data_IF_698204979903
#
_entry.id   IF_698204979903
#
_cell.length_a   1.000
_cell.length_b   1.000
_cell.length_c   1.000
_cell.angle_alpha   90.00
_cell.angle_beta   90.00
_cell.angle_gamma   90.00
#
_symmetry.space_group_name_H-M   'P 1'
#
loop_
_entity.id
_entity.type
_entity.pdbx_description
1 polymer ?
#
# COMPACT_ATOMS: atom_id res chain seq x y z
N UNK A 1 -6.19 -34.54 12.87
CA UNK A 1 -6.22 -35.42 11.95
C UNK A 1 -6.05 -35.08 10.37
N UNK A 2 -6.41 -33.84 9.92
CA UNK A 2 -6.24 -33.10 8.86
C UNK A 2 -4.95 -32.48 8.03
N UNK A 3 -4.31 -32.27 9.03
CA UNK A 3 -2.92 -31.48 9.18
C UNK A 3 -1.93 -32.90 8.03
N UNK A 4 -2.11 -34.23 8.59
CA UNK A 4 -1.20 -35.02 8.07
C UNK A 4 -1.78 -35.49 6.39
N UNK A 5 -3.09 -35.30 5.96
CA UNK A 5 -3.15 -35.56 4.59
C UNK A 5 -3.12 -34.27 3.75
N UNK A 6 -2.73 -33.46 4.09
CA UNK A 6 -2.39 -32.32 3.08
C UNK A 6 -1.04 -32.49 2.70
N UNK A 7 -0.11 -32.91 3.90
CA UNK A 7 1.74 -32.77 3.59
C UNK A 7 1.80 -34.04 2.91
N UNK A 8 0.58 -35.22 2.89
CA UNK A 8 1.24 -36.18 2.19
C UNK A 8 0.46 -35.86 0.84
N UNK A 9 -0.19 -35.09 0.27
CA UNK A 9 -0.58 -34.63 -0.95
C UNK A 9 0.03 -33.75 -1.68
N UNK A 10 1.02 -33.03 -0.97
CA UNK A 10 2.20 -31.91 -1.27
C UNK A 10 3.37 -32.68 -1.51
N UNK A 11 3.57 -33.62 -0.94
CA UNK A 11 4.89 -34.96 -1.75
C UNK A 11 3.83 -35.47 -2.59
N UNK A 12 3.51 -35.14 -3.38
CA UNK A 12 3.00 -36.00 -4.71
C UNK A 12 1.86 -34.67 -5.72
N UNK A 13 2.48 -33.61 -5.63
CA UNK A 13 2.16 -32.42 -6.04
C UNK A 13 2.86 -32.43 -7.84
N UNK A 14 2.34 -32.72 -8.60
CA UNK A 14 3.26 -32.67 -9.73
C UNK A 14 3.97 -31.47 -10.52
N UNK A 15 4.46 -31.46 -11.02
CA UNK A 15 5.63 -30.10 -11.44
C UNK A 15 4.52 -28.84 -11.84
N UNK A 16 3.18 -29.91 -12.72
CA UNK A 16 2.05 -29.30 -13.36
C UNK A 16 1.69 -28.16 -12.62
N UNK A 17 1.65 -29.01 -11.11
CA UNK A 17 0.56 -28.43 -10.08
C UNK A 17 1.14 -26.88 -9.48
N UNK A 18 2.10 -27.20 -9.25
CA UNK A 18 2.97 -25.94 -8.49
C UNK A 18 3.61 -24.88 -9.31
N UNK A 19 3.69 -25.41 -10.69
CA UNK A 19 3.13 -24.43 -11.64
C UNK A 19 2.20 -23.34 -11.89
N UNK A 20 1.21 -23.87 -11.90
CA UNK A 20 -0.24 -23.25 -11.87
C UNK A 20 -0.35 -22.38 -10.73
N UNK A 21 -0.05 -23.22 -9.21
CA UNK A 21 -0.57 -22.87 -8.02
C UNK A 21 0.52 -21.19 -7.87
N UNK A 22 1.89 -21.38 -8.17
CA UNK A 22 2.82 -19.67 -8.09
C UNK A 22 2.60 -19.21 -9.33
N UNK A 23 1.92 -19.37 -10.61
CA UNK A 23 1.15 -18.75 -11.32
C UNK A 23 -0.10 -17.80 -10.81
N UNK A 24 -1.02 -18.41 -9.90
CA UNK A 24 -2.17 -18.05 -9.55
C UNK A 24 -1.94 -17.16 -8.39
N UNK A 25 -0.76 -17.65 -7.30
CA UNK A 25 -0.07 -16.47 -6.53
C UNK A 25 0.35 -15.15 -7.07
N UNK A 26 1.13 -15.64 -7.99
CA UNK A 26 1.89 -14.15 -8.74
C UNK A 26 0.92 -13.36 -9.03
N UNK A 27 -0.38 -14.15 -9.70
CA UNK A 27 -1.62 -13.22 -9.87
C UNK A 27 -1.89 -12.48 -8.96
N UNK A 28 -2.18 -13.08 -7.56
CA UNK A 28 -2.89 -12.75 -6.56
C UNK A 28 -1.78 -11.16 -5.71
N UNK A 29 -0.17 -11.04 -6.03
CA UNK A 29 0.52 -10.78 -5.67
C UNK A 29 0.54 -9.38 -6.37
N UNK A 30 0.55 -9.34 -7.50
CA UNK A 30 0.50 -8.74 -8.60
C UNK A 30 -0.69 -7.41 -8.31
N UNK A 31 -1.78 -8.37 -7.76
CA UNK A 31 -2.92 -6.84 -7.84
C UNK A 31 -2.95 -6.78 -6.00
N UNK A 32 -2.07 -7.24 -5.10
CA UNK A 32 -2.12 -6.54 -3.95
C UNK A 32 -1.03 -5.29 -3.92
N UNK A 33 -0.49 -5.34 -5.39
CA UNK A 33 0.52 -4.19 -5.38
C UNK A 33 -0.41 -2.94 -6.83
N UNK A 34 -1.63 -2.44 -7.05
CA UNK A 34 -2.24 -2.23 -7.32
C UNK A 34 -2.10 -0.66 -6.81
N UNK A 35 -2.30 -0.67 -5.62
CA UNK A 35 -2.49 0.26 -4.49
C UNK A 35 -1.01 1.03 -4.76
N UNK A 36 0.05 0.81 -4.08
CA UNK A 36 0.97 1.32 -4.07
C UNK A 36 1.84 1.79 -5.76
N UNK A 37 1.30 0.75 -6.70
CA UNK A 37 1.65 1.53 -8.21
C UNK A 37 1.33 2.50 -8.21
N UNK A 38 -0.21 2.68 -8.36
CA UNK A 38 -0.81 4.43 -8.12
C UNK A 38 -0.54 4.88 -7.56
N UNK A 39 0.19 4.79 -6.13
CA UNK A 39 0.75 5.52 -5.02
C UNK A 39 1.92 6.50 -5.54
N UNK A 40 3.15 5.27 -5.95
CA UNK A 40 3.91 5.30 -6.53
C UNK A 40 3.83 6.82 -8.14
N UNK A 41 3.42 6.25 -8.80
CA UNK A 41 2.95 6.92 -10.13
C UNK A 41 2.12 8.11 -9.19
N UNK A 42 1.50 8.59 -8.74
CA UNK A 42 1.37 9.80 -8.13
C UNK A 42 2.33 10.66 -7.58
N UNK A 43 3.29 10.22 -6.61
CA UNK A 43 4.61 10.64 -6.44
C UNK A 43 5.20 11.50 -7.23
N UNK A 44 4.96 10.23 -8.33
CA UNK A 44 5.94 10.97 -9.98
C UNK A 44 5.37 11.84 -10.70
N UNK A 45 3.97 11.60 -10.95
CA UNK A 45 3.41 12.83 -11.25
C UNK A 45 3.66 14.60 -11.12
N UNK A 46 3.50 14.59 -9.14
CA UNK A 46 3.75 15.55 -8.39
C UNK A 46 5.23 16.46 -8.59
N UNK A 47 5.97 15.97 -9.37
CA UNK A 47 7.15 16.77 -9.62
C UNK A 47 6.86 17.14 -11.50
N UNK A 48 5.83 16.77 -12.08
CA UNK A 48 5.84 17.19 -13.54
C UNK A 48 4.60 17.55 -13.88
N UNK A 49 3.27 17.85 -12.72
CA UNK A 49 2.13 18.55 -13.30
C UNK A 49 1.59 19.68 -12.18
N UNK A 50 1.49 20.96 -13.06
CA UNK A 50 1.33 21.95 -12.27
C UNK A 50 0.18 21.39 -10.82
N UNK A 51 0.25 21.70 -9.73
CA UNK A 51 -0.48 21.37 -8.67
C UNK A 51 -1.50 22.37 -8.35
N UNK A 52 -1.80 23.55 -9.35
CA UNK A 52 -2.86 24.20 -8.73
C UNK A 52 -3.03 24.86 -7.44
N UNK A 53 -2.07 24.94 -6.77
CA UNK A 53 -1.91 25.97 -5.64
C UNK A 53 -1.88 24.95 -4.17
N UNK A 54 -1.95 23.70 -4.69
CA UNK A 54 -1.32 22.66 -3.08
C UNK A 54 -0.22 22.86 -3.27
N UNK A 55 0.17 22.58 -2.18
CA UNK A 55 1.34 21.97 -1.66
C UNK A 55 1.71 20.32 -2.14
N UNK A 56 3.17 19.85 -2.09
CA UNK A 56 2.96 18.50 -3.14
C UNK A 56 3.03 17.58 -2.44
N UNK A 57 3.18 17.57 -0.47
CA UNK A 57 2.29 16.94 0.16
C UNK A 57 0.87 16.63 0.32
N UNK A 58 0.28 18.00 0.18
CA UNK A 58 -1.22 17.94 0.27
C UNK A 58 -1.84 17.03 -1.06
N UNK A 59 -0.96 17.41 -2.13
CA UNK A 59 -1.57 16.93 -3.47
C UNK A 59 -1.06 15.18 -3.13
N UNK A 60 -0.22 14.80 -2.93
CA UNK A 60 0.18 13.33 -2.75
C UNK A 60 -0.70 12.86 -1.77
N UNK A 61 -0.87 13.44 -1.03
CA UNK A 61 -2.09 12.90 0.61
C UNK A 61 -3.74 13.03 -0.13
N UNK A 62 -3.95 13.66 -1.12
CA UNK A 62 -5.26 13.92 -1.26
C UNK A 62 -5.29 12.74 -2.44
N UNK A 63 -4.09 12.68 -3.53
CA UNK A 63 -4.22 11.59 -4.47
C UNK A 63 -4.35 10.34 -3.52
N UNK A 64 -3.11 10.17 -2.65
CA UNK A 64 -3.63 8.44 -1.96
C UNK A 64 -5.13 8.19 -1.69
N UNK A 65 -5.28 9.43 -1.23
CA UNK A 65 -6.87 8.96 -0.17
C UNK A 65 -7.69 8.88 -1.68
N UNK A 66 -7.93 9.48 -2.13
CA UNK A 66 -9.27 9.13 -4.00
C UNK A 66 -8.12 7.98 -4.33
N UNK A 67 -7.27 7.78 -4.76
CA UNK A 67 -6.68 6.17 -5.28
C UNK A 67 -7.19 5.16 -4.24
N UNK A 68 -6.88 5.00 -3.05
CA UNK A 68 -8.11 4.18 -2.55
C UNK A 68 -9.44 4.24 -1.92
N UNK A 69 -10.41 5.29 -2.07
CA UNK A 69 -11.31 5.28 -2.38
C UNK A 69 -12.25 4.92 -4.06
N UNK A 70 -11.27 5.02 -4.64
CA UNK A 70 -11.45 4.42 -6.23
C UNK A 70 -11.66 2.95 -6.71
N UNK A 71 -10.17 2.20 -5.41
CA UNK A 71 -9.89 1.11 -5.48
C UNK A 71 -11.23 0.41 -4.83
N UNK A 72 -11.47 0.84 -3.27
CA UNK A 72 -12.62 0.37 -3.16
C UNK A 72 -14.26 0.37 -3.61
N UNK A 73 -14.12 1.53 -4.50
CA UNK A 73 -15.84 2.19 -4.97
C UNK A 73 -16.04 1.26 -6.23
N UNK A 74 -14.47 1.01 -6.98
CA UNK A 74 -15.10 -0.37 -7.79
C UNK A 74 -14.97 -1.64 -7.60
N UNK A 75 -14.61 -1.96 -6.33
CA UNK A 75 -14.54 -3.29 -5.44
C UNK A 75 -13.12 -4.00 -6.28
N UNK A 76 -12.33 -3.63 -6.20
CA UNK A 76 -10.61 -3.77 -6.83
C UNK A 76 -10.67 -4.43 -5.79
N UNK A 77 -10.88 -3.91 -4.50
CA UNK A 77 -10.27 -4.40 -2.90
C UNK A 77 -11.24 -4.71 -2.43
N UNK A 78 -10.88 -5.82 -1.08
CA UNK A 78 -11.97 -6.37 -0.56
C UNK A 78 -11.82 -5.47 0.53
N UNK A 79 -12.73 -5.68 1.72
CA UNK A 79 -12.49 -5.27 2.67
C UNK A 79 -11.47 -5.66 3.92
N UNK A 80 -11.09 -6.50 3.86
CA UNK A 80 -9.78 -7.14 4.56
C UNK A 80 -8.79 -6.31 4.18
N UNK A 81 -8.54 -6.00 3.17
CA UNK A 81 -7.61 -5.47 1.97
C UNK A 81 -7.57 -4.29 2.24
N UNK A 82 -8.57 -3.78 2.66
CA UNK A 82 -8.56 -2.01 2.92
C UNK A 82 -8.22 -1.70 4.46
N UNK A 83 -9.02 -3.11 4.84
CA UNK A 83 -8.36 -3.08 6.48
C UNK A 83 -7.14 -3.17 7.12
N UNK A 84 -6.52 -4.22 6.43
CA UNK A 84 -4.95 -4.27 6.14
C UNK A 84 -4.28 -2.66 5.85
N UNK A 85 -4.57 -2.55 4.76
CA UNK A 85 -3.51 -1.21 4.07
C UNK A 85 -4.15 -0.05 5.28
N UNK A 86 -5.22 0.26 5.80
CA UNK A 86 -5.57 1.74 6.77
C UNK A 86 -4.85 1.01 7.81
N UNK A 87 -4.80 -0.07 8.35
CA UNK A 87 -4.11 -0.48 9.61
C UNK A 87 -2.33 -0.10 9.53
N UNK A 88 -1.54 -0.20 8.32
CA UNK A 88 -0.55 -0.53 7.68
C UNK A 88 -0.41 1.75 7.59
N UNK A 89 -1.21 2.32 7.68
CA UNK A 89 -0.96 3.69 7.01
C UNK A 89 -1.31 4.32 8.65
N UNK A 90 -1.77 3.58 9.65
CA UNK A 90 -1.88 4.38 10.78
C UNK A 90 -1.13 4.19 11.58
N UNK A 91 -0.05 2.95 10.86
CA UNK A 91 1.20 2.82 11.77
C UNK A 91 1.74 3.38 11.48
N UNK A 92 2.15 3.87 10.25
CA UNK A 92 2.66 5.13 9.37
C UNK A 92 2.53 6.22 9.55
N UNK A 93 1.27 6.80 10.49
CA UNK A 93 1.53 7.89 11.23
C UNK A 93 1.80 8.11 12.08
N UNK A 94 1.55 7.14 13.34
CA UNK A 94 2.34 6.69 14.57
C UNK A 94 4.17 7.35 14.56
N UNK A 95 4.45 6.17 13.35
CA UNK A 95 5.57 6.38 12.98
C UNK A 95 6.33 7.98 12.52
N UNK A 96 5.66 8.43 11.54
CA UNK A 96 5.76 9.71 11.75
C UNK A 96 5.73 10.83 12.69
N UNK A 97 4.89 10.60 13.27
CA UNK A 97 4.47 11.57 15.19
C UNK A 97 5.94 11.36 16.02
N UNK A 98 6.70 10.03 15.97
CA UNK A 98 7.80 9.96 16.40
C UNK A 98 8.83 10.11 15.56
N UNK A 99 8.53 10.50 14.53
CA UNK A 99 10.07 10.69 13.56
C UNK A 99 9.99 12.20 13.50
N UNK A 100 9.26 13.13 13.61
CA UNK A 100 9.08 14.56 13.68
C UNK A 100 9.07 14.92 15.03
N UNK A 101 8.77 14.58 15.85
CA UNK A 101 8.91 14.75 17.40
C UNK A 101 10.28 15.47 17.41
N UNK A 102 10.03 17.10 18.32
CA UNK A 102 11.25 17.50 18.09
C UNK A 102 12.49 16.71 19.41
N UNK A 103 11.94 15.93 20.13
CA UNK A 103 13.35 15.85 20.86
C UNK A 103 14.13 14.44 19.88
N UNK A 104 13.34 14.02 19.42
CA UNK A 104 14.10 12.56 18.24
C UNK A 104 14.72 13.40 17.11
N UNK A 105 13.84 14.47 16.80
CA UNK A 105 14.35 14.86 15.26
C UNK A 105 15.52 13.83 14.09
N UNK A 106 14.47 12.70 14.31
CA UNK A 106 14.82 11.84 13.27
C UNK A 106 14.73 12.26 11.62
N UNK A 107 13.63 13.42 11.19
CA UNK A 107 13.27 13.69 9.95
C UNK A 107 12.76 14.61 10.09
N UNK A 108 12.54 15.74 9.06
CA UNK A 108 11.85 16.53 8.43
C UNK A 108 10.78 16.82 7.36
N UNK A 109 9.75 17.55 6.99
CA UNK A 109 9.64 18.10 6.09
C UNK A 109 10.40 18.99 5.49
N UNK A 110 10.71 18.67 4.37
CA UNK A 110 12.17 20.20 3.78
C UNK A 110 11.05 20.70 3.04
N UNK A 111 9.71 20.81 2.82
CA UNK A 111 8.32 21.91 2.01
C UNK A 111 7.74 21.66 3.12
N UNK A 112 6.73 23.04 2.27
CA UNK A 112 5.44 23.31 3.60
C UNK A 112 4.28 22.10 3.12
N UNK A 113 3.45 22.06 4.03
CA UNK A 113 2.68 20.97 3.73
C UNK A 113 0.82 21.46 4.97
N UNK A 114 -0.17 21.68 4.44
CA UNK A 114 -1.20 21.61 5.37
C UNK A 114 -1.38 20.43 6.51
N UNK A 115 -0.95 19.29 5.80
CA UNK A 115 -1.59 17.81 6.91
C UNK A 115 -0.41 17.06 7.35
N UNK A 116 1.14 18.10 7.22
CA UNK A 116 2.44 17.74 8.04
C UNK A 116 1.81 17.89 9.50
N UNK A 117 2.30 16.87 10.12
CA UNK A 117 2.89 16.64 11.91
C UNK A 117 4.09 17.19 12.59
N UNK A 118 3.62 18.53 12.57
CA UNK A 118 4.80 19.65 13.34
C UNK A 118 5.28 18.87 14.43
#
# INVERSE_FOLDING_TARGET
>A
MAGRSLEASVGRASARSLLIELFVFGVKQARACLFPGIFISILLLSNYVPLFGLARYDFIFVGAVLAQVALVALKVETRDEALTLFAFHLLGILLEVFKTNPAIGSWSYPEEGFFEVW
#
